data_IF_237250361253
#
_entry.id   IF_237250361253
#
_cell.length_a   1.000
_cell.length_b   1.000
_cell.length_c   1.000
_cell.angle_alpha   90.00
_cell.angle_beta   90.00
_cell.angle_gamma   90.00
#
_symmetry.space_group_name_H-M   'P 1'
#
loop_
_entity.id
_entity.type
_entity.pdbx_description
1 polymer ?
#
# COMPACT_ATOMS: atom_id res chain seq x y z
N UNK A 1 -6.33 -20.26 12.12
CA UNK A 1 -7.92 -19.32 11.91
C UNK A 1 -8.10 -18.71 10.91
N UNK A 2 -8.69 -18.84 9.87
CA UNK A 2 -8.40 -18.60 8.78
C UNK A 2 -9.81 -17.67 8.67
N UNK A 3 -9.91 -16.09 8.70
CA UNK A 3 -10.72 -15.02 8.35
C UNK A 3 -10.77 -14.71 7.13
N UNK A 4 -11.78 -14.97 6.37
CA UNK A 4 -12.26 -14.93 5.28
C UNK A 4 -12.94 -13.57 5.08
N UNK A 5 -12.15 -12.34 5.82
CA UNK A 5 -13.45 -11.49 5.45
C UNK A 5 -13.39 -10.92 4.20
N UNK A 6 -14.85 -10.45 4.16
CA UNK A 6 -15.03 -10.09 2.44
C UNK A 6 -14.51 -9.02 1.98
N UNK A 7 -13.91 -8.81 1.57
CA UNK A 7 -13.05 -7.14 1.14
C UNK A 7 -14.17 -6.50 0.51
N UNK A 8 -13.99 -5.43 0.86
CA UNK A 8 -14.98 -4.42 0.01
C UNK A 8 -13.84 -3.29 -0.44
N UNK A 9 -13.71 -3.26 -1.80
CA UNK A 9 -12.49 -2.10 -2.15
C UNK A 9 -13.68 -0.80 -2.90
N UNK A 10 -13.37 0.26 -2.26
CA UNK A 10 -13.88 1.61 -2.01
C UNK A 10 -13.60 2.16 -3.65
N UNK A 11 -14.48 3.09 -4.00
CA UNK A 11 -14.04 3.98 -5.29
C UNK A 11 -12.48 4.52 -5.08
N UNK A 12 -12.20 5.05 -4.45
CA UNK A 12 -10.96 5.52 -4.25
C UNK A 12 -10.04 4.75 -4.43
N UNK A 13 -10.16 3.43 -3.34
CA UNK A 13 -9.32 2.55 -3.73
C UNK A 13 -9.04 2.13 -4.65
N UNK A 14 -9.54 1.78 -6.08
CA UNK A 14 -9.75 1.72 -7.50
C UNK A 14 -9.29 2.71 -8.49
N UNK A 15 -9.37 3.90 -7.90
CA UNK A 15 -8.81 4.78 -8.68
C UNK A 15 -7.37 4.59 -8.20
N UNK A 16 -6.90 4.91 -7.19
CA UNK A 16 -5.51 5.05 -6.38
C UNK A 16 -4.86 3.80 -6.92
N UNK A 17 -5.43 2.72 -6.99
CA UNK A 17 -5.28 1.30 -8.30
C UNK A 17 -4.68 1.65 -9.03
N UNK A 18 -5.67 2.56 -10.75
CA UNK A 18 -5.24 2.35 -11.79
C UNK A 18 -4.08 3.63 -11.76
N UNK A 19 -4.33 4.46 -11.01
CA UNK A 19 -3.11 5.81 -10.22
C UNK A 19 -1.83 5.11 -10.61
N UNK A 20 -1.77 4.13 -9.20
CA UNK A 20 -0.05 3.75 -9.38
C UNK A 20 -0.02 2.10 -10.18
N UNK A 21 -1.07 2.01 -10.93
CA UNK A 21 -0.16 0.20 -11.53
C UNK A 21 -0.39 -0.79 -10.82
N UNK A 22 -1.49 -0.74 -9.38
CA UNK A 22 -1.40 -2.14 -8.74
C UNK A 22 -2.49 -2.57 -8.91
N UNK A 23 -2.33 -4.06 -8.84
CA UNK A 23 -3.24 -4.93 -9.11
C UNK A 23 -3.60 -5.25 -7.98
N UNK A 24 -5.06 -5.78 -7.87
CA UNK A 24 -5.49 -6.12 -7.20
C UNK A 24 -4.92 -7.87 -6.24
N UNK A 25 -4.52 -8.54 -7.23
CA UNK A 25 -3.61 -9.66 -6.63
C UNK A 25 -2.56 -9.61 -6.03
N UNK A 26 -2.01 -8.29 -6.81
CA UNK A 26 -0.53 -7.57 -5.62
C UNK A 26 -1.35 -7.52 -4.03
N UNK A 27 -1.98 -6.55 -4.68
CA UNK A 27 -2.47 -5.99 -2.67
C UNK A 27 -3.49 -7.26 -1.87
N UNK A 28 -3.59 -8.02 -2.48
CA UNK A 28 -4.16 -9.44 -1.54
C UNK A 28 -3.04 -9.74 -1.11
N UNK A 29 -1.63 -10.14 -1.80
CA UNK A 29 -0.48 -10.73 -0.86
C UNK A 29 -0.41 -10.07 -0.14
N UNK A 30 0.12 -8.66 -0.32
CA UNK A 30 0.36 -7.53 0.83
C UNK A 30 -0.97 -7.80 2.34
N UNK A 31 -1.80 -8.09 2.04
CA UNK A 31 -2.76 -8.22 2.80
C UNK A 31 -2.37 -9.38 3.96
N UNK A 32 -2.29 -10.29 3.05
CA UNK A 32 -1.58 -11.50 3.48
C UNK A 32 -0.66 -11.96 4.31
N UNK A 33 0.32 -11.06 3.88
CA UNK A 33 2.33 -11.32 3.72
C UNK A 33 2.53 -9.39 4.23
N UNK A 34 2.43 -8.99 4.99
CA UNK A 34 2.98 -7.60 4.90
C UNK A 34 4.54 -7.62 5.78
N UNK A 35 5.20 -6.54 5.37
CA UNK A 35 6.39 -6.33 6.00
C UNK A 35 6.27 -5.77 6.81
N UNK A 36 5.08 -4.78 7.37
CA UNK A 36 4.88 -3.93 8.41
C UNK A 36 3.58 -3.66 8.28
N UNK A 37 3.07 -3.45 9.77
CA UNK A 37 1.65 -3.27 10.38
C UNK A 37 1.74 -1.81 10.91
N UNK A 38 0.95 -0.73 10.49
CA UNK A 38 1.03 0.06 11.21
C UNK A 38 -0.42 1.34 11.14
N UNK A 39 -0.49 2.00 12.51
CA UNK A 39 -2.03 2.36 12.68
C UNK A 39 -1.84 3.60 10.96
N UNK A 40 -3.08 3.67 10.52
CA UNK A 40 -3.23 4.23 9.81
C UNK A 40 -3.88 5.63 9.95
N UNK A 41 -4.03 6.59 8.92
CA UNK A 41 -4.06 8.48 9.38
C UNK A 41 -5.52 8.44 9.75
N UNK A 42 -6.08 7.23 9.21
CA UNK A 42 -7.87 7.38 9.45
C UNK A 42 -7.93 6.47 10.81
N UNK A 43 -8.52 7.51 11.43
CA UNK A 43 -8.72 6.70 13.02
C UNK A 43 -9.27 5.09 13.03
N UNK A 44 -8.93 4.24 13.44
CA UNK A 44 -9.47 2.93 13.50
C UNK A 44 -9.21 2.15 11.91
N UNK A 45 -8.16 2.83 10.95
CA UNK A 45 -7.47 2.22 9.97
C UNK A 45 -6.32 1.52 10.66
N UNK A 46 -5.86 0.44 9.66
CA UNK A 46 -4.52 -0.19 9.56
C UNK A 46 -3.83 -0.32 8.19
N UNK A 47 -2.83 0.35 7.97
CA UNK A 47 -1.38 0.27 6.73
C UNK A 47 -0.59 -0.51 7.02
N UNK A 48 -0.79 -1.36 5.91
CA UNK A 48 0.33 -2.61 5.14
C UNK A 48 0.98 -1.99 4.57
N UNK A 49 2.18 -2.38 4.69
CA UNK A 49 3.98 -1.94 4.07
C UNK A 49 4.08 -2.70 3.46
N UNK A 50 4.69 -3.49 2.15
CA UNK A 50 5.29 -4.53 1.73
C UNK A 50 6.40 -3.76 0.81
N UNK A 51 8.06 -3.76 0.83
CA UNK A 51 8.72 -3.07 0.03
C UNK A 51 9.08 -3.93 -1.30
N UNK A 52 8.41 -3.26 -2.60
CA UNK A 52 8.20 -3.64 -3.82
C UNK A 52 10.15 -4.25 -4.36
N UNK A 53 10.55 -5.73 -3.69
CA UNK A 53 11.97 -6.03 -3.62
C UNK A 53 12.24 -5.99 -4.97
N UNK A 54 13.03 -4.89 -5.50
CA UNK A 54 14.02 -4.89 -6.59
C UNK A 54 15.39 -4.52 -6.02
N UNK A 55 16.02 -5.82 -5.40
CA UNK A 55 17.50 -5.66 -5.20
C UNK A 55 18.20 -5.25 -6.67
N UNK A 56 17.99 -3.81 -6.09
CA UNK A 56 19.62 -3.77 -7.03
C UNK A 56 20.69 -3.97 -6.21
N UNK A 57 20.79 -5.51 -6.61
CA UNK A 57 22.23 -6.15 -5.71
C UNK A 57 23.47 -5.07 -6.14
N UNK A 58 24.71 -5.01 -5.38
CA UNK A 58 25.61 -4.16 -5.19
C UNK A 58 26.44 -4.69 -5.72
N UNK A 59 25.89 -5.78 -7.21
CA UNK A 59 26.86 -6.07 -7.99
C UNK A 59 26.09 -6.12 -9.38
N UNK A 60 25.26 -5.43 -9.38
CA UNK A 60 24.36 -5.31 -10.75
C UNK A 60 25.79 -4.97 -11.91
N UNK A 61 26.44 -5.41 -12.19
CA UNK A 61 27.30 -4.84 -13.63
C UNK A 61 25.93 -5.03 -14.65
N UNK A 62 27.09 -3.56 -14.94
CA UNK A 62 25.81 -2.41 -16.13
C UNK A 62 25.30 -3.32 -17.81
N UNK A 63 24.64 -3.96 -17.44
CA UNK A 63 23.53 -4.75 -18.49
C UNK A 63 22.72 -3.34 -19.42
N UNK A 64 23.17 -2.60 -20.17
CA UNK A 64 22.61 -1.84 -20.84
C UNK A 64 21.51 -2.17 -21.62
N UNK A 65 20.13 -2.09 -21.03
CA UNK A 65 18.70 -2.90 -21.61
C UNK A 65 17.87 -3.08 -21.05
N UNK A 66 17.73 -2.94 -19.39
CA UNK A 66 17.11 -3.91 -18.53
C UNK A 66 16.27 -2.65 -17.88
N UNK A 67 14.85 -2.28 -17.95
CA UNK A 67 14.50 -1.00 -17.37
C UNK A 67 14.82 -1.00 -16.14
N UNK A 68 15.45 -0.18 -15.50
CA UNK A 68 15.54 -0.07 -14.05
C UNK A 68 14.15 0.42 -13.18
N UNK A 69 13.49 -1.10 -13.00
CA UNK A 69 12.46 -0.94 -12.12
C UNK A 69 12.40 0.02 -10.74
N UNK A 70 11.87 0.87 -10.08
CA UNK A 70 11.87 2.11 -9.89
C UNK A 70 12.22 1.35 -7.94
N UNK A 71 12.97 1.21 -7.31
CA UNK A 71 12.95 0.47 -5.58
C UNK A 71 11.87 1.38 -4.62
N UNK A 72 10.65 1.18 -4.04
CA UNK A 72 9.92 1.52 -3.46
C UNK A 72 8.69 0.53 -2.19
N UNK A 73 8.33 1.22 -1.68
CA UNK A 73 7.22 0.74 -1.13
C UNK A 73 5.72 0.49 -1.79
N UNK A 74 4.77 -0.79 -1.30
CA UNK A 74 3.48 -0.65 -1.36
C UNK A 74 2.62 -0.65 -0.02
N UNK A 75 1.65 0.46 -0.38
CA UNK A 75 0.73 0.53 0.89
C UNK A 75 -0.26 0.26 0.63
N UNK A 76 -1.10 -0.05 1.64
CA UNK A 76 -2.41 -0.62 1.65
C UNK A 76 -3.01 -0.16 3.21
N UNK A 77 -3.79 1.03 3.06
CA UNK A 77 -4.78 1.37 4.16
C UNK A 77 -6.11 0.63 3.57
N UNK A 78 -6.37 -0.37 5.27
CA UNK A 78 -8.21 -0.89 5.47
C UNK A 78 -8.21 -0.60 6.29
N UNK A 79 -9.59 -0.98 6.83
CA UNK A 79 -10.26 -0.97 8.06
C UNK A 79 -11.07 -1.89 8.10
N UNK A 80 -11.43 -2.69 9.46
CA UNK A 80 -12.06 -3.47 9.58
C UNK A 80 -13.12 -3.12 10.48
N UNK A 81 -14.92 -3.80 9.45
CA UNK A 81 -15.85 -3.19 10.06
C UNK A 81 -16.81 -4.01 9.95
N UNK A 82 -17.31 -4.61 11.32
CA UNK A 82 -18.08 -5.92 11.61
C UNK A 82 -17.56 -7.25 10.79
N UNK A 83 -17.98 -7.92 9.52
CA UNK A 83 -17.66 -8.98 9.12
C UNK A 83 -16.92 -8.76 7.74
N UNK A 84 -16.65 -7.51 7.62
CA UNK A 84 -15.93 -6.79 6.05
C UNK A 84 -14.40 -6.24 6.71
N UNK A 85 -13.87 -6.55 5.57
CA UNK A 85 -12.39 -5.48 5.22
C UNK A 85 -12.68 -4.39 4.13
N UNK A 86 -12.82 -3.47 4.38
CA UNK A 86 -13.18 -2.01 3.60
C UNK A 86 -11.83 -1.50 3.56
N UNK A 87 -10.83 -1.85 1.98
CA UNK A 87 -9.97 -1.42 1.50
C UNK A 87 -9.91 0.54 1.46
N UNK A 88 -9.44 1.22 1.84
CA UNK A 88 -9.52 2.72 2.11
C UNK A 88 -8.63 2.95 0.74
N UNK A 89 -7.50 2.86 0.77
CA UNK A 89 -6.58 3.74 -0.21
C UNK A 89 -5.18 2.13 -0.34
N UNK A 90 -4.46 2.46 -1.87
CA UNK A 90 -3.54 2.08 -1.95
C UNK A 90 -2.28 2.88 -2.88
N UNK A 91 -1.20 3.08 -2.07
CA UNK A 91 0.07 4.02 -3.32
C UNK A 91 1.53 3.09 -2.96
N UNK A 92 2.30 3.54 -3.82
CA UNK A 92 3.72 3.50 -4.43
C UNK A 92 4.55 4.88 -3.32
N UNK A 93 5.10 4.59 -2.57
CA UNK A 93 5.98 5.39 -2.17
C UNK A 93 7.43 5.11 -2.55
N UNK A 94 8.04 5.79 -3.27
CA UNK A 94 9.62 5.87 -4.07
C UNK A 94 10.62 5.76 -3.24
N UNK A 95 10.55 5.83 -2.26
CA UNK A 95 11.76 5.66 -1.00
C UNK A 95 11.64 4.25 -0.02
N UNK A 96 12.16 4.33 1.02
CA UNK A 96 11.73 3.70 1.66
C UNK A 96 11.51 4.27 3.39
N UNK A 97 10.57 4.06 3.84
CA UNK A 97 10.05 4.74 5.36
C UNK A 97 10.93 4.08 6.54
N UNK A 98 10.80 5.58 7.08
CA UNK A 98 11.31 4.64 8.46
C UNK A 98 10.20 4.06 9.42
N UNK A 99 10.28 3.15 10.10
CA UNK A 99 9.48 2.14 11.09
C UNK A 99 9.03 3.39 12.39
N UNK A 100 7.54 3.33 12.18
CA UNK A 100 6.90 4.25 13.25
C UNK A 100 7.00 5.64 13.15
N UNK A 101 7.82 6.01 12.18
CA UNK A 101 7.39 7.66 11.35
C UNK A 101 6.03 7.80 10.97
N UNK A 102 5.58 8.72 10.51
CA UNK A 102 4.72 8.97 10.39
C UNK A 102 4.21 8.65 8.68
N UNK A 103 3.50 7.64 8.37
CA UNK A 103 3.19 7.17 7.00
C UNK A 103 3.19 8.07 6.06
N UNK A 104 4.61 7.58 4.92
CA UNK A 104 4.76 8.47 3.90
C UNK A 104 3.44 8.81 2.97
N UNK A 105 2.76 9.72 3.16
CA UNK A 105 1.41 9.70 2.29
C UNK A 105 1.75 10.99 1.45
N UNK A 106 1.10 10.94 -0.27
CA UNK A 106 1.23 11.95 -1.12
C UNK A 106 0.14 13.15 -0.95
N UNK A 107 0.39 14.64 -1.04
CA UNK A 107 -0.33 15.19 -0.04
C UNK A 107 -1.82 15.25 -0.86
N UNK A 108 -1.33 14.46 -2.38
CA UNK A 108 -3.71 14.58 -3.14
C UNK A 108 -4.37 13.70 -1.99
N UNK A 109 -3.68 12.60 -1.48
CA UNK A 109 -4.27 11.40 -0.74
C UNK A 109 -4.68 11.64 0.72
N UNK A 110 -4.16 12.95 1.54
CA UNK A 110 -4.11 12.83 2.34
C UNK A 110 -5.36 14.25 2.61
N UNK A 111 -5.51 15.37 1.68
CA UNK A 111 -6.99 15.52 1.37
C UNK A 111 -8.07 15.18 1.45
N UNK A 112 -8.07 13.80 0.55
CA UNK A 112 -9.01 13.09 -0.11
C UNK A 112 -9.71 11.87 1.42
N UNK A 113 -8.49 11.62 2.06
CA UNK A 113 -9.12 10.93 3.16
C UNK A 113 -9.33 11.76 4.87
N UNK A 114 -9.46 13.03 4.58
CA UNK A 114 -10.00 13.26 5.79
C UNK A 114 -11.46 14.02 5.43
N UNK A 115 -11.54 14.05 3.87
CA UNK A 115 -12.55 15.09 3.30
C UNK A 115 -13.67 13.83 3.58
N UNK A 116 -13.01 12.27 2.73
CA UNK A 116 -14.33 11.22 2.70
C UNK A 116 -14.37 9.99 3.72
N UNK A 117 -13.67 10.26 5.09
CA UNK A 117 -13.35 9.46 6.05
C UNK A 117 -14.77 9.35 6.82
N UNK A 118 -16.03 9.73 6.99
CA UNK A 118 -16.96 10.16 7.45
C UNK A 118 -17.94 8.87 6.56
#
# INVERSE_FOLDING_TARGET
MFYKHNLHWTEHSKIKMRQYGLSKSKLIKLLYKPERKEEGIVLGSTALMQTNTLYSSKTANISFGTRRKIPGEIWLMYQDIKNERKIISAWRYPGVSKPGDSIPIPKDIYQELITNGK
#
